data_IF_020235456716
#
_entry.id   IF_020235456716
#
_cell.length_a   1.000
_cell.length_b   1.000
_cell.length_c   1.000
_cell.angle_alpha   90.00
_cell.angle_beta   90.00
_cell.angle_gamma   90.00
#
_symmetry.space_group_name_H-M   'P 1'
#
loop_
_entity.id
_entity.type
_entity.pdbx_description
1 polymer ?
#
# COMPACT_ATOMS: atom_id res chain seq x y z
N UNK A 1 -40.09 41.25 -30.06
CA UNK A 1 -40.13 40.52 -29.02
C UNK A 1 -38.81 38.95 -29.63
N UNK A 2 -37.76 38.88 -29.20
CA UNK A 2 -36.63 38.22 -29.23
C UNK A 2 -37.07 36.39 -28.84
N UNK A 3 -37.52 35.27 -29.90
CA UNK A 3 -37.50 34.22 -29.34
C UNK A 3 -36.46 33.26 -29.45
N UNK A 4 -36.47 32.81 -28.55
CA UNK A 4 -35.29 32.20 -27.18
C UNK A 4 -35.26 30.80 -28.20
N UNK A 5 -33.49 30.92 -28.89
CA UNK A 5 -32.50 29.80 -28.93
C UNK A 5 -32.37 28.91 -27.67
N UNK A 6 -33.30 27.74 -27.53
CA UNK A 6 -33.60 26.59 -27.04
C UNK A 6 -31.92 25.75 -27.40
N UNK A 7 -30.91 25.91 -26.56
CA UNK A 7 -29.56 25.45 -26.18
C UNK A 7 -29.75 24.12 -26.03
N UNK A 8 -29.66 23.45 -27.80
CA UNK A 8 -29.78 21.66 -27.18
C UNK A 8 -28.53 21.32 -26.84
N UNK A 9 -28.53 20.90 -25.95
CA UNK A 9 -27.52 20.37 -25.33
C UNK A 9 -27.12 19.17 -25.95
N UNK A 10 -25.77 19.15 -26.70
CA UNK A 10 -25.53 18.11 -27.57
C UNK A 10 -24.91 17.12 -26.77
N UNK A 11 -25.51 15.41 -26.93
CA UNK A 11 -25.34 14.55 -26.24
C UNK A 11 -23.89 14.21 -25.97
N UNK A 12 -23.21 14.28 -24.75
CA UNK A 12 -21.90 13.60 -25.00
C UNK A 12 -21.58 12.22 -25.36
N UNK A 13 -20.59 12.09 -26.25
CA UNK A 13 -20.06 11.67 -26.88
C UNK A 13 -20.53 9.84 -26.19
N UNK A 14 -21.20 9.22 -26.61
CA UNK A 14 -21.37 7.68 -26.37
C UNK A 14 -20.00 7.01 -26.08
N UNK A 15 -19.43 7.73 -24.96
CA UNK A 15 -18.36 6.75 -24.14
C UNK A 15 -18.51 5.46 -24.09
N UNK A 16 -18.21 4.27 -24.32
CA UNK A 16 -18.29 3.21 -24.57
C UNK A 16 -18.29 2.60 -23.19
N UNK A 17 -18.58 1.43 -22.65
CA UNK A 17 -18.37 0.85 -21.13
C UNK A 17 -17.43 0.07 -20.94
N UNK A 18 -16.46 0.47 -20.00
CA UNK A 18 -15.28 -0.61 -19.57
C UNK A 18 -16.19 -1.54 -18.36
N UNK A 19 -15.26 -2.35 -17.93
CA UNK A 19 -15.56 -3.11 -16.57
C UNK A 19 -14.20 -3.13 -15.99
N UNK A 20 -14.15 -2.29 -14.72
CA UNK A 20 -13.51 -2.16 -13.43
C UNK A 20 -13.42 -3.77 -12.77
N UNK A 21 -12.15 -4.38 -12.05
CA UNK A 21 -12.29 -5.54 -11.84
C UNK A 21 -11.70 -5.27 -10.31
N UNK A 22 -12.03 -5.40 -9.04
CA UNK A 22 -12.00 -5.29 -7.53
C UNK A 22 -11.27 -6.26 -7.42
N UNK A 23 -11.90 -8.28 -7.93
CA UNK A 23 -10.90 -8.92 -7.28
C UNK A 23 -11.25 -10.19 -7.80
N UNK A 24 -10.70 -11.29 -7.28
CA UNK A 24 -10.90 -12.41 -7.77
C UNK A 24 -11.62 -13.08 -6.41
N UNK A 25 -12.65 -13.95 -6.70
CA UNK A 25 -13.33 -14.83 -4.72
C UNK A 25 -13.83 -15.40 -5.62
N UNK A 26 -13.88 -17.04 -4.40
CA UNK A 26 -14.31 -18.67 -4.89
C UNK A 26 -15.98 -17.91 -5.47
N UNK A 27 -16.52 -18.61 -5.96
CA UNK A 27 -18.05 -18.85 -6.28
C UNK A 27 -19.12 -19.06 -5.36
N UNK A 28 -18.69 -19.84 -4.02
CA UNK A 28 -19.72 -19.64 -2.99
C UNK A 28 -19.21 -18.72 -2.08
N UNK A 29 -18.49 -17.91 -2.00
CA UNK A 29 -18.66 -16.56 -0.95
C UNK A 29 -19.86 -15.46 -1.95
N UNK A 30 -20.56 -15.69 -0.83
CA UNK A 30 -21.51 -14.27 -0.71
C UNK A 30 -21.30 -12.99 -0.44
N UNK A 31 -20.76 -12.25 -1.54
CA UNK A 31 -20.49 -10.66 -1.60
C UNK A 31 -22.30 -9.70 -2.08
N UNK A 32 -21.98 -8.48 -0.78
CA UNK A 32 -23.03 -7.92 -0.88
C UNK A 32 -23.24 -7.21 -1.84
N UNK A 33 -24.31 -6.57 -2.84
CA UNK A 33 -24.24 -5.98 -4.15
C UNK A 33 -23.91 -4.38 -2.82
N UNK A 34 -22.97 -3.85 -3.45
CA UNK A 34 -22.74 -2.27 -3.17
C UNK A 34 -22.34 -1.49 -4.46
N UNK A 35 -22.27 -0.04 -4.10
CA UNK A 35 -22.03 0.84 -5.08
C UNK A 35 -20.50 0.46 -5.68
N UNK A 36 -19.98 0.35 -6.66
CA UNK A 36 -19.16 0.40 -7.73
C UNK A 36 -18.00 2.15 -7.16
N UNK A 37 -17.19 1.73 -8.41
CA UNK A 37 -16.36 2.86 -7.97
C UNK A 37 -16.62 4.23 -8.87
N UNK A 38 -17.54 3.98 -9.89
CA UNK A 38 -18.34 5.01 -10.49
C UNK A 38 -19.54 5.44 -9.80
N UNK A 39 -19.88 6.36 -9.82
CA UNK A 39 -21.26 6.43 -8.88
C UNK A 39 -22.85 6.21 -9.69
N UNK A 40 -23.44 5.61 -8.99
CA UNK A 40 -24.60 5.19 -9.75
C UNK A 40 -24.51 3.77 -10.57
N UNK A 41 -23.35 3.21 -10.41
CA UNK A 41 -22.68 1.36 -11.03
C UNK A 41 -22.78 0.93 -9.86
N UNK A 42 -23.67 -0.06 -9.36
CA UNK A 42 -23.03 -0.70 -8.89
C UNK A 42 -22.15 -2.41 -8.79
N UNK A 43 -21.62 -2.90 -8.25
CA UNK A 43 -21.04 -4.43 -8.20
C UNK A 43 -21.72 -5.00 -8.75
N UNK A 44 -21.41 -6.37 -9.77
CA UNK A 44 -21.60 -7.11 -10.60
C UNK A 44 -20.51 -8.29 -10.13
N UNK A 45 -21.21 -9.56 -10.88
CA UNK A 45 -20.39 -10.97 -10.44
C UNK A 45 -20.39 -11.40 -11.76
N UNK A 46 -18.89 -11.54 -12.20
CA UNK A 46 -18.71 -12.70 -13.54
C UNK A 46 -18.46 -13.87 -13.43
N UNK A 47 -18.86 -14.61 -13.24
CA UNK A 47 -18.41 -16.43 -13.32
C UNK A 47 -17.81 -16.97 -14.57
N UNK A 48 -17.13 -17.77 -13.74
CA UNK A 48 -16.24 -18.67 -14.41
C UNK A 48 -16.29 -20.31 -14.04
N UNK A 49 -16.84 -21.34 -13.81
CA UNK A 49 -16.68 -22.35 -13.19
C UNK A 49 -16.47 -22.01 -11.39
N UNK A 50 -15.71 -22.16 -10.90
CA UNK A 50 -15.18 -22.45 -9.29
C UNK A 50 -14.71 -20.87 -9.01
N UNK A 51 -14.91 -19.98 -10.02
CA UNK A 51 -14.29 -18.76 -9.31
C UNK A 51 -15.33 -17.73 -10.32
N UNK A 52 -15.37 -16.53 -9.84
CA UNK A 52 -15.72 -15.30 -9.88
C UNK A 52 -15.32 -13.57 -9.77
N UNK A 53 -15.21 -13.11 -10.80
CA UNK A 53 -14.66 -11.54 -10.72
C UNK A 53 -15.72 -11.05 -10.16
N UNK A 54 -15.40 -10.13 -9.31
CA UNK A 54 -16.02 -8.86 -8.65
C UNK A 54 -16.08 -7.72 -9.42
N UNK A 55 -16.63 -6.79 -9.91
CA UNK A 55 -16.55 -5.75 -11.11
C UNK A 55 -17.79 -4.87 -11.05
N UNK A 56 -17.53 -3.88 -11.90
CA UNK A 56 -18.41 -2.84 -11.90
C UNK A 56 -17.96 -2.55 -13.46
N UNK A 57 -19.45 -2.06 -14.19
CA UNK A 57 -19.33 -0.94 -15.20
C UNK A 57 -18.44 0.59 -14.92
N UNK A 58 -17.70 0.78 -15.68
CA UNK A 58 -17.16 2.18 -16.07
C UNK A 58 -17.17 2.89 -17.39
N UNK A 59 -17.42 4.37 -16.74
CA UNK A 59 -16.98 4.96 -17.99
C UNK A 59 -15.85 5.10 -19.03
N UNK A 60 -15.47 4.53 -20.12
CA UNK A 60 -14.57 4.70 -20.92
C UNK A 60 -14.33 6.09 -21.30
N UNK A 61 -14.89 7.13 -21.03
CA UNK A 61 -14.69 8.81 -20.79
C UNK A 61 -14.01 9.08 -19.86
N UNK A 62 -13.78 8.11 -18.39
CA UNK A 62 -13.52 8.48 -17.29
C UNK A 62 -12.26 8.12 -17.23
N UNK A 63 -12.16 5.99 -17.59
CA UNK A 63 -11.49 5.23 -17.34
C UNK A 63 -10.53 4.24 -18.62
N UNK A 64 -10.84 5.21 -19.57
CA UNK A 64 -9.87 4.33 -21.20
C UNK A 64 -8.77 5.24 -20.36
N UNK A 65 -7.61 4.56 -21.39
CA UNK A 65 -5.84 5.30 -20.87
C UNK A 65 -5.63 6.28 -20.89
N UNK A 66 -6.21 7.01 -22.03
CA UNK A 66 -6.00 8.85 -21.89
C UNK A 66 -6.36 9.51 -20.58
N UNK A 67 -7.84 9.57 -20.43
CA UNK A 67 -8.68 9.77 -19.57
C UNK A 67 -8.07 9.75 -17.92
N UNK A 68 -7.84 8.65 -17.91
CA UNK A 68 -7.12 7.97 -16.96
C UNK A 68 -6.07 8.07 -16.63
N UNK A 69 -5.23 8.26 -17.17
CA UNK A 69 -3.80 9.24 -16.92
C UNK A 69 -4.16 10.13 -16.39
N UNK A 70 -4.85 11.19 -16.74
CA UNK A 70 -5.01 12.40 -16.48
C UNK A 70 -5.24 12.89 -15.01
N UNK A 71 -6.63 12.03 -14.97
CA UNK A 71 -6.79 11.85 -13.62
C UNK A 71 -6.12 11.60 -12.76
N UNK A 72 -5.55 10.29 -12.70
CA UNK A 72 -4.03 10.00 -11.70
C UNK A 72 -3.51 10.79 -11.24
N UNK A 73 -3.09 12.14 -12.36
CA UNK A 73 -2.67 13.08 -12.00
C UNK A 73 -3.01 13.95 -10.52
N UNK A 74 -4.40 13.47 -10.76
CA UNK A 74 -5.35 14.50 -9.89
C UNK A 74 -5.04 13.60 -8.01
N UNK A 75 -4.54 14.20 -7.15
CA UNK A 75 -4.49 13.39 -5.70
C UNK A 75 -5.48 13.77 -5.07
N UNK A 76 -7.03 14.20 -5.43
CA UNK A 76 -8.19 13.77 -4.82
C UNK A 76 -8.97 13.05 -5.63
N UNK A 77 -8.71 13.15 -6.62
CA UNK A 77 -9.65 12.06 -7.59
C UNK A 77 -8.99 10.90 -7.10
N UNK A 78 -7.71 11.04 -7.51
CA UNK A 78 -6.58 9.22 -6.87
C UNK A 78 -7.22 8.83 -5.70
N UNK A 79 -7.20 9.85 -4.00
CA UNK A 79 -7.70 9.59 -3.34
C UNK A 79 -8.84 8.83 -2.81
N UNK A 80 -10.00 9.49 -3.58
CA UNK A 80 -11.34 9.28 -3.56
C UNK A 80 -11.44 7.88 -4.47
N UNK A 81 -11.13 6.97 -5.65
CA UNK A 81 -11.42 6.38 -5.97
C UNK A 81 -10.43 5.08 -5.44
N UNK A 82 -9.53 5.75 -4.77
CA UNK A 82 -8.61 4.35 -3.91
C UNK A 82 -9.41 4.14 -2.66
N UNK A 83 -10.05 5.02 -2.33
CA UNK A 83 -10.80 4.43 -1.19
C UNK A 83 -12.31 4.14 -1.64
N UNK A 84 -12.71 4.14 -2.95
CA UNK A 84 -14.24 3.53 -3.60
C UNK A 84 -13.21 2.08 -3.42
N UNK A 85 -12.76 1.90 -4.23
CA UNK A 85 -11.97 0.45 -4.69
C UNK A 85 -11.70 -0.51 -3.51
N UNK A 86 -10.88 0.31 -2.14
CA UNK A 86 -10.52 -0.44 -1.07
C UNK A 86 -11.83 -1.10 -0.43
N UNK A 87 -13.13 0.15 -0.32
CA UNK A 87 -13.96 -0.23 0.33
C UNK A 87 -14.95 -1.80 -0.09
N UNK A 88 -15.18 -2.02 -1.94
CA UNK A 88 -15.42 -3.26 -2.00
C UNK A 88 -14.48 -3.94 -1.74
N UNK A 89 -12.98 -3.89 -1.48
CA UNK A 89 -12.45 -5.18 -1.47
C UNK A 89 -12.55 -5.75 0.01
N UNK A 90 -12.69 -4.67 1.08
CA UNK A 90 -13.15 -4.72 1.82
C UNK A 90 -13.93 -5.27 2.56
N UNK A 91 -15.00 -5.49 1.40
CA UNK A 91 -16.20 -5.88 1.86
C UNK A 91 -16.15 -7.33 1.32
N UNK A 92 -15.33 -7.27 0.66
CA UNK A 92 -15.06 -9.23 0.01
C UNK A 92 -14.16 -10.16 0.99
N UNK A 93 -13.58 -8.97 2.00
CA UNK A 93 -12.46 -9.65 2.50
C UNK A 93 -13.28 -10.47 3.57
N UNK A 94 -14.14 -9.40 4.15
CA UNK A 94 -15.19 -9.17 5.23
C UNK A 94 -15.78 -10.77 5.16
N UNK A 95 -15.72 -11.60 3.63
CA UNK A 95 -16.78 -12.59 3.85
C UNK A 95 -16.10 -13.83 3.35
N UNK A 96 -14.44 -14.00 3.12
CA UNK A 96 -13.83 -14.55 2.32
C UNK A 96 -12.55 -14.43 1.76
N UNK A 97 -11.98 -15.49 1.24
CA UNK A 97 -10.87 -15.40 0.87
C UNK A 97 -11.14 -14.59 -0.72
N UNK A 98 -10.27 -13.73 -0.34
CA UNK A 98 -9.87 -12.36 -2.09
C UNK A 98 -8.53 -12.66 -2.41
N UNK A 99 -8.50 -13.06 -4.16
CA UNK A 99 -7.33 -11.84 -4.95
C UNK A 99 -7.80 -10.64 -5.11
N UNK A 100 -7.07 -9.33 -4.11
CA UNK A 100 -7.36 -8.21 -4.98
C UNK A 100 -6.64 -8.33 -6.62
N UNK A 101 -7.21 -7.64 -7.15
CA UNK A 101 -6.51 -7.27 -8.44
C UNK A 101 -6.17 -5.43 -8.05
N UNK A 102 -5.08 -5.40 -9.01
CA UNK A 102 -4.63 -4.11 -9.09
C UNK A 102 -5.25 -2.74 -9.40
N UNK A 103 -5.35 -1.70 -8.39
CA UNK A 103 -6.16 -0.41 -8.79
C UNK A 103 -5.98 -0.39 -10.53
N UNK A 104 -7.44 0.13 -10.48
CA UNK A 104 -7.55 0.22 -12.40
C UNK A 104 -7.15 -0.90 -13.38
N UNK A 105 -7.57 -1.78 -12.57
CA UNK A 105 -7.78 -3.61 -13.65
C UNK A 105 -9.33 -3.16 -14.58
N UNK A 106 -9.04 -2.50 -15.92
CA UNK A 106 -10.19 -2.12 -16.38
C UNK A 106 -10.36 -3.41 -18.01
N UNK A 107 -11.48 -3.76 -18.04
CA UNK A 107 -11.39 -4.88 -19.34
C UNK A 107 -13.26 -4.38 -20.49
N UNK A 108 -12.75 -4.11 -21.63
CA UNK A 108 -13.09 -3.57 -22.70
C UNK A 108 -14.66 -3.90 -22.29
N UNK A 109 -14.86 -4.97 -22.06
CA UNK A 109 -16.37 -6.29 -22.02
C UNK A 109 -16.12 -7.20 -20.95
N UNK A 110 -17.69 -7.55 -20.47
CA UNK A 110 -17.83 -8.86 -19.41
C UNK A 110 -16.83 -10.10 -19.82
N UNK A 111 -17.00 -10.38 -21.24
CA UNK A 111 -16.43 -11.80 -21.67
C UNK A 111 -14.70 -11.44 -21.60
N UNK A 112 -14.28 -10.19 -22.05
CA UNK A 112 -12.99 -10.36 -21.56
C UNK A 112 -12.56 -10.83 -20.28
N UNK A 113 -13.46 -10.26 -19.38
CA UNK A 113 -13.21 -10.60 -17.75
C UNK A 113 -13.03 -12.05 -18.12
N UNK A 114 -14.50 -12.53 -18.46
CA UNK A 114 -14.63 -14.44 -18.40
C UNK A 114 -13.40 -14.88 -19.12
N UNK A 115 -12.59 -14.52 -20.02
CA UNK A 115 -11.23 -15.01 -20.73
C UNK A 115 -10.55 -14.99 -19.71
N UNK A 116 -10.08 -13.94 -18.72
CA UNK A 116 -8.92 -13.57 -18.13
C UNK A 116 -9.18 -14.65 -17.14
N UNK A 117 -10.56 -15.02 -16.14
CA UNK A 117 -10.44 -15.99 -15.58
C UNK A 117 -10.25 -17.45 -15.75
N UNK A 118 -10.98 -17.30 -17.18
CA UNK A 118 -10.55 -19.34 -17.63
C UNK A 118 -9.29 -19.52 -18.28
N UNK A 119 -8.57 -18.46 -18.67
CA UNK A 119 -7.12 -18.48 -18.70
C UNK A 119 -6.28 -18.65 -17.22
N UNK A 120 -6.01 -18.40 -16.50
CA UNK A 120 -5.74 -18.09 -14.96
C UNK A 120 -6.78 -18.75 -14.17
N UNK A 121 -7.10 -19.67 -14.63
CA UNK A 121 -8.26 -20.74 -13.15
C UNK A 121 -7.66 -21.14 -12.57
N UNK A 122 -6.56 -22.32 -13.02
CA UNK A 122 -5.57 -22.77 -11.86
C UNK A 122 -4.87 -22.07 -11.02
N UNK A 123 -4.02 -20.75 -11.58
CA UNK A 123 -3.36 -20.12 -10.35
C UNK A 123 -4.00 -18.87 -9.54
N UNK A 124 -5.45 -18.78 -10.03
CA UNK A 124 -6.39 -17.91 -9.41
C UNK A 124 -6.93 -19.35 -8.48
N UNK A 125 -7.30 -20.57 -8.73
CA UNK A 125 -7.52 -21.42 -7.12
C UNK A 125 -6.35 -21.88 -6.06
N UNK A 126 -5.43 -21.67 -6.90
CA UNK A 126 -4.18 -22.12 -6.05
C UNK A 126 -3.93 -20.78 -5.07
N UNK A 127 -3.79 -19.89 -5.22
CA UNK A 127 -3.66 -18.67 -5.07
C UNK A 127 -4.93 -18.47 -3.63
N UNK A 128 -5.95 -18.14 -3.87
CA UNK A 128 -7.15 -18.34 -3.39
C UNK A 128 -7.57 -19.50 -2.20
N UNK A 129 -6.94 -21.06 -2.27
CA UNK A 129 -6.64 -21.57 -1.58
C UNK A 129 -4.96 -21.48 -0.30
N UNK A 130 -4.77 -20.84 -0.95
CA UNK A 130 -3.33 -20.30 -0.15
C UNK A 130 -3.71 -18.85 0.77
N UNK A 131 -5.03 -18.21 0.49
CA UNK A 131 -5.13 -17.08 1.50
C UNK A 131 -6.23 -17.31 2.23
N UNK A 132 -7.14 -18.67 1.96
CA UNK A 132 -8.19 -19.20 2.58
C UNK A 132 -7.48 -18.93 4.25
N UNK A 133 -8.57 -18.69 4.98
CA UNK A 133 -8.41 -18.54 7.03
C UNK A 133 -7.54 -17.80 6.81
N UNK A 134 -6.50 -17.17 6.15
CA UNK A 134 -5.62 -16.60 6.82
C UNK A 134 -5.70 -14.89 6.44
N UNK A 135 -5.32 -13.99 7.18
CA UNK A 135 -5.23 -12.54 7.42
C UNK A 135 -3.28 -12.00 7.01
N UNK A 136 -3.98 -11.03 5.89
CA UNK A 136 -2.47 -9.85 5.95
C UNK A 136 -2.16 -9.02 6.75
N UNK A 137 -1.29 -9.11 7.68
CA UNK A 137 -0.42 -8.21 8.84
C UNK A 137 -0.01 -7.14 8.47
N UNK A 138 0.20 -6.14 8.39
CA UNK A 138 1.14 -5.09 8.00
C UNK A 138 1.79 -4.28 9.95
N UNK A 139 2.60 -5.08 10.29
CA UNK A 139 3.55 -4.22 11.04
C UNK A 139 4.49 -3.30 11.26
N UNK A 140 4.66 -1.89 11.55
CA UNK A 140 5.50 -1.11 11.55
C UNK A 140 6.01 -0.99 12.60
N UNK A 141 7.57 -0.91 13.00
CA UNK A 141 8.12 -0.48 14.02
C UNK A 141 8.27 1.19 13.76
N UNK A 142 8.64 1.72 14.75
CA UNK A 142 8.98 3.37 14.90
C UNK A 142 9.90 3.40 15.73
N UNK A 143 11.04 4.15 15.56
CA UNK A 143 11.87 4.30 16.75
C UNK A 143 12.60 6.33 16.15
N UNK A 144 12.41 6.63 17.67
CA UNK A 144 13.51 7.92 17.29
C UNK A 144 14.66 7.93 17.57
N UNK A 145 15.65 8.59 16.18
CA UNK A 145 16.62 8.37 16.06
C UNK A 145 17.78 8.81 17.35
N UNK A 146 17.15 10.03 17.73
CA UNK A 146 18.26 10.41 18.74
C UNK A 146 18.16 9.70 19.80
N UNK A 147 17.18 8.79 20.40
CA UNK A 147 17.06 7.59 21.42
C UNK A 147 17.55 6.66 21.11
N UNK A 148 18.10 5.79 19.86
CA UNK A 148 18.69 5.20 19.73
C UNK A 148 20.50 5.35 19.43
N UNK A 149 20.56 6.47 18.97
CA UNK A 149 21.69 6.76 19.15
C UNK A 149 22.62 7.26 20.23
N UNK A 150 21.86 8.01 21.20
CA UNK A 150 22.23 7.88 22.91
C UNK A 150 21.94 6.40 23.27
N UNK A 151 21.34 5.52 23.03
CA UNK A 151 21.08 4.70 23.88
C UNK A 151 22.56 3.25 23.05
N UNK A 152 22.93 3.74 21.73
CA UNK A 152 24.16 3.50 21.05
C UNK A 152 24.98 3.63 22.06
N UNK A 153 25.17 4.92 22.09
CA UNK A 153 26.68 5.53 22.74
C UNK A 153 26.70 5.03 24.34
N UNK A 154 25.86 4.99 24.90
CA UNK A 154 25.83 4.63 25.95
C UNK A 154 26.49 2.61 26.14
N UNK A 155 25.53 1.86 25.25
CA UNK A 155 25.99 0.17 25.66
C UNK A 155 27.27 0.50 24.71
N UNK A 156 28.15 0.70 23.97
CA UNK A 156 28.83 0.65 22.98
C UNK A 156 30.07 1.42 23.91
N UNK A 157 31.39 0.75 24.49
CA UNK A 157 32.37 0.97 25.08
C UNK A 157 33.57 1.83 24.46
N UNK A 158 33.66 1.61 23.56
CA UNK A 158 34.67 2.16 21.70
C UNK A 158 33.88 3.83 22.03
N UNK A 159 32.57 3.91 21.55
CA UNK A 159 32.45 5.30 21.49
C UNK A 159 32.50 5.80 22.62
N UNK A 160 31.89 5.32 23.96
CA UNK A 160 32.31 6.00 25.14
C UNK A 160 33.98 6.05 25.32
N UNK A 161 34.49 5.72 25.26
CA UNK A 161 36.21 6.17 25.30
C UNK A 161 36.11 7.27 24.30
N UNK A 162 35.66 7.40 23.23
CA UNK A 162 36.03 8.49 22.07
C UNK A 162 35.19 9.79 22.45
N UNK A 163 34.28 9.53 23.21
CA UNK A 163 33.73 10.93 23.97
C UNK A 163 34.34 11.40 25.10
N UNK A 164 34.63 10.83 25.64
CA UNK A 164 35.53 11.21 26.82
C UNK A 164 36.75 11.64 26.20
N UNK A 165 37.22 10.88 25.12
CA UNK A 165 38.81 11.27 24.53
C UNK A 165 38.58 12.83 24.02
N UNK A 166 37.01 12.99 23.40
CA UNK A 166 36.82 14.27 22.71
C UNK A 166 36.78 15.32 24.09
N UNK A 167 36.02 15.02 24.78
CA UNK A 167 35.50 15.66 26.06
C UNK A 167 37.01 16.25 27.03
N UNK A 168 37.68 15.59 26.99
CA UNK A 168 39.19 15.95 27.38
C UNK A 168 40.49 16.75 26.39
N UNK A 169 40.14 16.66 25.25
CA UNK A 169 40.55 17.29 23.94
C UNK A 169 40.44 19.00 24.62
N UNK A 170 41.85 19.71 24.06
CA UNK A 170 41.63 21.20 24.58
C UNK A 170 41.47 21.67 23.32
N UNK A 171 40.96 22.79 23.76
CA UNK A 171 40.80 24.22 22.22
C UNK A 171 41.78 23.96 21.54
N UNK A 172 42.98 23.90 22.08
CA UNK A 172 44.25 23.74 21.18
C UNK A 172 44.64 23.28 19.78
N UNK A 173 44.10 22.31 19.73
CA UNK A 173 44.06 21.27 18.24
C UNK A 173 42.82 20.98 17.68
N UNK A 174 42.41 22.06 16.85
CA UNK A 174 40.79 22.04 16.22
C UNK A 174 41.14 20.59 15.71
N UNK A 175 42.01 20.25 14.70
CA UNK A 175 42.15 19.34 13.75
C UNK A 175 41.56 17.98 14.08
N UNK A 176 43.06 18.03 15.25
CA UNK A 176 42.63 16.28 15.75
C UNK A 176 41.31 16.10 16.65
N UNK A 177 40.45 16.99 17.26
CA UNK A 177 39.17 16.86 17.61
C UNK A 177 38.59 16.69 16.56
N UNK A 178 38.43 17.91 15.40
CA UNK A 178 37.72 17.72 14.77
C UNK A 178 37.12 16.13 14.28
N UNK A 179 38.81 15.13 13.47
CA UNK A 179 38.84 14.27 13.09
C UNK A 179 38.15 13.19 14.27
N UNK A 180 38.17 13.33 15.33
CA UNK A 180 37.79 12.73 16.21
C UNK A 180 36.38 12.42 16.63
N UNK A 181 35.86 13.40 16.59
CA UNK A 181 34.61 13.90 16.57
C UNK A 181 33.71 13.33 15.23
N UNK A 182 33.95 13.24 13.91
CA UNK A 182 33.60 12.48 12.74
C UNK A 182 33.88 11.17 12.78
N UNK A 183 34.94 10.63 13.04
CA UNK A 183 34.98 9.08 13.37
C UNK A 183 34.18 8.84 14.36
N UNK A 184 33.79 9.45 15.44
CA UNK A 184 32.41 8.32 16.63
C UNK A 184 31.87 9.05 16.12
N UNK A 185 30.55 10.09 15.25
CA UNK A 185 30.22 10.06 14.64
C UNK A 185 29.72 9.00 13.35
N UNK A 186 30.92 8.55 12.66
CA UNK A 186 30.31 7.56 11.92
C UNK A 186 30.30 5.85 12.36
N UNK A 187 31.15 6.22 13.62
CA UNK A 187 31.16 5.18 14.09
C UNK A 187 29.39 4.61 14.97
N UNK A 188 29.31 6.16 15.30
CA UNK A 188 28.04 5.81 16.31
C UNK A 188 26.98 5.89 14.97
N UNK A 189 27.17 5.71 13.97
CA UNK A 189 25.67 5.76 13.15
C UNK A 189 25.57 4.16 12.51
N UNK A 190 26.88 3.73 12.50
CA UNK A 190 27.41 2.37 12.20
C UNK A 190 26.60 1.29 13.23
N UNK A 191 26.78 1.18 14.41
CA UNK A 191 26.32 1.01 15.12
C UNK A 191 24.95 1.35 15.50
N UNK A 192 24.61 2.44 15.32
CA UNK A 192 23.23 2.56 15.36
C UNK A 192 22.25 1.64 14.20
N UNK A 193 22.78 1.43 12.79
CA UNK A 193 22.35 0.42 12.01
C UNK A 193 22.42 -0.78 12.25
N UNK A 194 23.43 -1.18 12.74
CA UNK A 194 23.63 -2.65 13.18
C UNK A 194 22.56 -2.98 13.91
N UNK A 195 22.33 -2.18 15.18
CA UNK A 195 21.02 -2.72 15.70
C UNK A 195 19.72 -2.16 15.59
N UNK A 196 19.70 -1.54 14.44
CA UNK A 196 18.32 -1.03 14.14
C UNK A 196 18.36 -2.49 12.89
N UNK A 197 18.95 -3.23 12.48
CA UNK A 197 18.96 -4.44 11.88
C UNK A 197 18.83 -5.85 12.66
N UNK A 198 19.57 -5.38 14.23
CA UNK A 198 19.23 -6.86 15.14
C UNK A 198 17.80 -6.34 15.56
N UNK A 199 17.17 -5.29 15.84
CA UNK A 199 15.80 -5.46 16.18
C UNK A 199 14.64 -5.72 15.52
N UNK A 200 14.92 -5.22 14.45
CA UNK A 200 14.37 -6.11 13.29
C UNK A 200 14.20 -7.40 12.92
N UNK A 201 15.41 -7.93 13.29
CA UNK A 201 15.38 -9.62 12.78
C UNK A 201 14.79 -10.12 14.55
N UNK A 202 15.35 -9.76 15.44
CA UNK A 202 14.31 -10.18 16.61
C UNK A 202 13.00 -9.79 16.50
N UNK A 203 12.37 -9.19 16.19
CA UNK A 203 10.86 -8.26 15.92
C UNK A 203 10.28 -9.42 15.27
N UNK A 204 10.62 -10.28 14.22
CA UNK A 204 10.68 -10.61 12.53
C UNK A 204 10.98 -12.60 13.47
N UNK A 205 11.60 -13.21 14.32
CA UNK A 205 11.75 -13.90 14.94
C UNK A 205 10.50 -14.31 15.99
N UNK A 206 10.18 -13.25 16.73
CA UNK A 206 9.19 -13.27 17.96
C UNK A 206 8.08 -13.61 17.45
N UNK A 207 7.56 -12.95 15.94
CA UNK A 207 6.76 -13.79 14.93
C UNK A 207 6.31 -14.66 14.05
N UNK A 208 7.69 -14.93 14.02
CA UNK A 208 7.45 -16.69 13.29
C UNK A 208 6.76 -17.78 14.00
N UNK A 209 7.08 -17.53 15.15
CA UNK A 209 5.98 -18.88 15.64
C UNK A 209 4.29 -18.65 15.59
N UNK A 210 3.69 -17.37 15.25
CA UNK A 210 2.27 -16.85 15.10
C UNK A 210 1.93 -16.72 13.15
N UNK A 211 3.12 -17.12 12.44
CA UNK A 211 2.35 -16.09 10.92
C UNK A 211 3.00 -17.35 10.20
N UNK A 212 2.20 -17.72 9.32
CA UNK A 212 2.23 -18.93 8.38
C UNK A 212 3.47 -18.63 7.07
N UNK A 213 3.47 -17.39 7.09
CA UNK A 213 4.18 -15.95 6.35
C UNK A 213 4.88 -15.20 7.15
N UNK A 214 5.96 -14.98 6.71
CA UNK A 214 6.67 -13.55 6.85
C UNK A 214 7.68 -13.11 5.59
N UNK A 215 7.36 -11.77 5.25
CA UNK A 215 8.04 -11.03 4.37
C UNK A 215 8.24 -9.77 5.03
N UNK A 216 9.62 -9.45 4.87
CA UNK A 216 9.75 -8.00 5.56
C UNK A 216 10.66 -7.19 4.84
N UNK A 217 9.68 -5.84 4.35
CA UNK A 217 10.32 -4.63 3.17
C UNK A 217 11.36 -4.71 3.89
N UNK A 218 12.41 -3.18 3.08
CA UNK A 218 13.38 -2.40 3.50
C UNK A 218 12.64 -1.16 4.73
N UNK A 219 13.56 -1.14 5.53
CA UNK A 219 13.17 0.37 6.56
C UNK A 219 12.78 1.59 5.74
N UNK A 220 11.60 2.07 5.67
CA UNK A 220 11.82 3.32 4.82
C UNK A 220 12.09 4.35 5.65
N UNK A 221 13.30 5.09 4.64
CA UNK A 221 14.19 6.27 4.86
C UNK A 221 13.36 7.18 4.76
N UNK A 222 12.82 8.23 5.96
CA UNK A 222 13.24 9.47 5.84
C UNK A 222 11.06 10.54 5.93
N UNK A 223 10.75 9.58 6.07
CA UNK A 223 9.35 10.10 6.64
C UNK A 223 9.43 10.64 8.16
N UNK A 224 8.90 11.85 8.37
CA UNK A 224 8.40 12.99 9.61
C UNK A 224 7.63 12.14 9.89
N UNK A 225 7.41 11.66 11.26
CA UNK A 225 6.10 10.96 11.91
C UNK A 225 5.29 11.84 11.78
N UNK A 226 4.24 12.69 11.08
CA UNK A 226 3.08 13.30 11.86
C UNK A 226 2.44 12.69 12.25
N UNK A 227 2.00 13.23 13.38
CA UNK A 227 1.34 12.21 14.59
C UNK A 227 -0.01 12.35 14.72
N UNK A 228 -0.77 11.97 13.33
CA UNK A 228 -2.35 12.38 13.72
C UNK A 228 -2.81 11.24 15.04
N UNK A 229 -3.13 12.28 15.90
CA UNK A 229 -3.61 11.40 16.95
C UNK A 229 -4.83 10.41 16.88
N UNK A 230 -4.91 9.46 17.30
CA UNK A 230 -6.09 8.50 17.34
C UNK A 230 -6.90 9.47 18.01
N UNK A 231 -8.17 9.30 16.61
CA UNK A 231 -9.57 9.85 17.11
C UNK A 231 -10.17 8.85 18.09
N UNK A 232 -10.75 8.65 19.13
CA UNK A 232 -11.44 7.62 20.05
C UNK A 232 -12.53 7.12 19.35
#
# INVERSE_FOLDING_TARGET
>A
MADETEGRATPAPETGVGWYVYGVIPWSVEVPVTAGIEEGRAVAFIFEGPIMAVASPVSLGVFDSEPLRRNMEDPHWLAEKVCQHEAVVEAMLAKGPVLPMKFCTIFRSPDAVRRMLREHAPRFQEALELVRDKEEWGVKGFAHRGYLREATLRRDPELREMAEQLARSAPDRPGSAFFLKRRMDDLAEQRRLEREAELIREAAEALRGSVVQLTSNPPLRGQRVDNGAPVS
#
